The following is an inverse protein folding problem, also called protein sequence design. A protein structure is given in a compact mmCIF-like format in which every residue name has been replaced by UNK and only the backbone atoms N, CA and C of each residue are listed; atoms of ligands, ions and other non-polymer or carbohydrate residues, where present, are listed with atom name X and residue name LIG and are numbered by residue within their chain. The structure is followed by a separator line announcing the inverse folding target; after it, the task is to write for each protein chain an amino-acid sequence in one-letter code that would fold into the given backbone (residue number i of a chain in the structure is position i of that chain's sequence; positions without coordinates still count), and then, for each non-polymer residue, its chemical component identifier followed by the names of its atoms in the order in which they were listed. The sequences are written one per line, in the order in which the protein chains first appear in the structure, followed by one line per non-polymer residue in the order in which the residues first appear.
data_IF_012686969204
#
_entry.id   IF_012686969204
#
_cell.length_a   1.000
_cell.length_b   1.000
_cell.length_c   1.000
_cell.angle_alpha   90.00
_cell.angle_beta   90.00
_cell.angle_gamma   90.00
#
_symmetry.space_group_name_H-M   'P 1'
#
loop_
_entity.id
_entity.type
_entity.pdbx_description
1 polymer ?
2 non-polymer ?
3 non-polymer ?
4 non-polymer ?
5 water ?
#
# COMPACT_ATOMS: atom_id res chain seq x y z
N UNK A 1 -0.48 -25.69 -17.67
CA UNK A 1 -1.57 -24.79 -18.19
C UNK A 1 -2.57 -24.43 -17.11
N UNK A 2 -3.77 -24.03 -17.53
CA UNK A 2 -4.83 -23.63 -16.61
C UNK A 2 -5.21 -24.74 -15.63
N UNK A 3 -5.41 -25.96 -16.13
CA UNK A 3 -5.82 -27.08 -15.28
C UNK A 3 -4.74 -27.40 -14.26
N UNK A 4 -3.48 -27.39 -14.71
CA UNK A 4 -2.36 -27.58 -13.75
C UNK A 4 -2.35 -26.47 -12.69
N UNK A 5 -2.57 -25.21 -13.09
CA UNK A 5 -2.57 -24.11 -12.12
C UNK A 5 -3.62 -24.30 -11.03
N UNK A 6 -4.77 -24.84 -11.42
CA UNK A 6 -5.81 -25.14 -10.43
C UNK A 6 -5.26 -26.17 -9.42
N UNK A 7 -4.53 -27.19 -9.89
CA UNK A 7 -3.88 -28.13 -8.99
C UNK A 7 -2.79 -27.48 -8.12
N UNK A 8 -1.96 -26.60 -8.69
CA UNK A 8 -0.93 -25.91 -7.91
C UNK A 8 -1.58 -25.12 -6.80
N UNK A 9 -2.63 -24.38 -7.15
CA UNK A 9 -3.30 -23.52 -6.17
C UNK A 9 -3.97 -24.36 -5.11
N UNK A 10 -4.69 -25.39 -5.52
CA UNK A 10 -5.33 -26.26 -4.52
C UNK A 10 -4.37 -26.95 -3.59
N UNK A 11 -3.16 -27.28 -4.05
CA UNK A 11 -2.20 -28.01 -3.22
C UNK A 11 -1.76 -27.22 -2.00
N UNK A 12 -1.73 -25.90 -2.15
CA UNK A 12 -1.38 -25.03 -1.04
C UNK A 12 -2.37 -23.89 -1.00
N UNK A 13 -3.66 -24.22 -0.91
CA UNK A 13 -4.73 -23.22 -1.08
C UNK A 13 -4.63 -22.09 -0.08
N UNK A 14 -4.38 -22.43 1.19
CA UNK A 14 -4.24 -21.42 2.27
C UNK A 14 -3.23 -20.33 1.88
N UNK A 15 -2.04 -20.78 1.51
CA UNK A 15 -0.96 -19.86 1.18
C UNK A 15 -1.23 -19.03 -0.07
N UNK A 16 -1.68 -19.65 -1.16
CA UNK A 16 -2.00 -18.88 -2.34
C UNK A 16 -3.18 -17.93 -2.14
N UNK A 17 -4.22 -18.39 -1.44
CA UNK A 17 -5.40 -17.56 -1.25
C UNK A 17 -4.99 -16.30 -0.45
N UNK A 18 -4.20 -16.49 0.59
CA UNK A 18 -3.80 -15.32 1.39
C UNK A 18 -2.90 -14.40 0.57
N UNK A 19 -1.92 -14.98 -0.11
CA UNK A 19 -0.97 -14.26 -0.97
C UNK A 19 -1.67 -13.36 -1.99
N UNK A 20 -2.60 -13.98 -2.70
CA UNK A 20 -3.24 -13.29 -3.81
C UNK A 20 -4.22 -12.25 -3.28
N UNK A 21 -4.98 -12.60 -2.24
CA UNK A 21 -5.91 -11.62 -1.67
C UNK A 21 -5.19 -10.38 -1.15
N UNK A 22 -4.07 -10.59 -0.46
CA UNK A 22 -3.26 -9.46 0.01
C UNK A 22 -2.71 -8.68 -1.16
N UNK A 23 -2.25 -9.37 -2.19
CA UNK A 23 -1.78 -8.68 -3.40
C UNK A 23 -2.89 -7.76 -3.93
N UNK A 24 -4.11 -8.28 -3.95
CA UNK A 24 -5.29 -7.50 -4.37
C UNK A 24 -5.48 -6.23 -3.53
N UNK A 25 -5.53 -6.40 -2.21
CA UNK A 25 -5.76 -5.26 -1.30
C UNK A 25 -4.61 -4.28 -1.39
N UNK A 26 -3.39 -4.77 -1.54
CA UNK A 26 -2.28 -3.83 -1.54
C UNK A 26 -2.18 -3.04 -2.84
N UNK A 27 -2.57 -3.67 -3.96
CA UNK A 27 -2.60 -3.01 -5.26
C UNK A 27 -3.75 -2.00 -5.36
N UNK A 28 -4.89 -2.35 -4.77
CA UNK A 28 -6.10 -1.53 -4.80
C UNK A 28 -6.59 -1.30 -3.38
N UNK A 29 -5.89 -0.39 -2.64
CA UNK A 29 -6.20 -0.20 -1.22
C UNK A 29 -7.63 0.25 -0.96
N UNK A 30 -8.27 0.88 -1.95
CA UNK A 30 -9.63 1.32 -1.73
C UNK A 30 -10.62 0.14 -1.63
N UNK A 31 -10.19 -1.05 -2.05
CA UNK A 31 -11.00 -2.27 -1.94
C UNK A 31 -11.15 -2.79 -0.51
N UNK A 32 -10.26 -2.35 0.37
CA UNK A 32 -10.28 -2.83 1.73
C UNK A 32 -11.55 -2.40 2.49
N UNK A 33 -12.17 -1.30 2.06
CA UNK A 33 -13.42 -0.80 2.66
C UNK A 33 -14.52 -1.86 2.70
N UNK A 34 -14.50 -2.77 1.73
CA UNK A 34 -15.49 -3.86 1.73
C UNK A 34 -15.27 -4.89 2.83
N UNK A 35 -14.09 -4.88 3.46
CA UNK A 35 -13.76 -5.88 4.51
C UNK A 35 -13.38 -5.17 5.81
N UNK A 36 -14.41 -4.68 6.50
CA UNK A 36 -14.22 -3.79 7.65
C UNK A 36 -13.29 -4.34 8.74
N UNK A 37 -13.29 -5.65 8.95
CA UNK A 37 -12.44 -6.24 9.98
C UNK A 37 -10.96 -6.30 9.60
N UNK A 38 -10.65 -5.95 8.35
CA UNK A 38 -9.26 -5.95 7.87
C UNK A 38 -8.64 -4.56 7.82
N UNK A 39 -9.44 -3.52 8.07
CA UNK A 39 -8.94 -2.13 8.13
C UNK A 39 -7.88 -1.95 9.23
N UNK A 40 -6.77 -1.28 8.92
CA UNK A 40 -5.76 -0.94 9.92
C UNK A 40 -4.92 -2.12 10.37
N UNK A 41 -4.81 -3.11 9.50
CA UNK A 41 -4.02 -4.31 9.79
C UNK A 41 -2.98 -4.57 8.72
N UNK A 42 -1.74 -4.86 9.15
CA UNK A 42 -0.71 -5.29 8.22
C UNK A 42 -0.96 -6.72 7.73
N UNK A 43 -0.19 -7.15 6.74
CA UNK A 43 -0.34 -8.50 6.19
C UNK A 43 -0.16 -9.53 7.30
N UNK A 44 0.90 -9.41 8.09
CA UNK A 44 1.19 -10.45 9.07
C UNK A 44 0.14 -10.41 10.18
N UNK A 45 -0.40 -9.22 10.46
CA UNK A 45 -1.49 -9.08 11.43
C UNK A 45 -2.74 -9.83 10.97
N UNK A 46 -3.11 -9.63 9.71
CA UNK A 46 -4.27 -10.36 9.15
C UNK A 46 -4.10 -11.86 9.26
N UNK A 47 -2.88 -12.37 9.05
CA UNK A 47 -2.63 -13.82 9.06
C UNK A 47 -2.79 -14.53 10.41
N UNK A 48 -2.99 -13.77 11.48
CA UNK A 48 -3.25 -14.35 12.80
C UNK A 48 -4.70 -14.10 13.25
N UNK A 49 -5.51 -13.60 12.34
CA UNK A 49 -6.95 -13.50 12.56
C UNK A 49 -7.66 -14.66 11.92
N UNK A 50 -8.37 -15.43 12.74
CA UNK A 50 -9.04 -16.65 12.30
C UNK A 50 -9.94 -16.45 11.08
N UNK A 51 -10.75 -15.39 11.09
CA UNK A 51 -11.67 -15.17 9.97
C UNK A 51 -10.96 -14.81 8.67
N UNK A 52 -9.77 -14.20 8.76
CA UNK A 52 -9.05 -13.87 7.54
C UNK A 52 -8.66 -15.13 6.77
N UNK A 53 -8.00 -16.07 7.45
CA UNK A 53 -7.62 -17.35 6.84
C UNK A 53 -8.83 -18.13 6.34
N UNK A 54 -9.87 -18.17 7.16
CA UNK A 54 -11.05 -18.96 6.79
C UNK A 54 -11.77 -18.34 5.58
N UNK A 55 -12.03 -17.04 5.62
CA UNK A 55 -12.68 -16.29 4.52
C UNK A 55 -11.91 -16.44 3.23
N UNK A 56 -10.61 -16.16 3.27
CA UNK A 56 -9.80 -16.16 2.04
C UNK A 56 -9.72 -17.56 1.45
N UNK A 57 -9.58 -18.57 2.28
CA UNK A 57 -9.63 -19.88 1.70
C UNK A 57 -11.00 -20.22 1.09
N UNK A 58 -12.10 -19.79 1.72
CA UNK A 58 -13.41 -20.08 1.14
C UNK A 58 -13.60 -19.34 -0.21
N UNK A 59 -13.07 -18.14 -0.31
CA UNK A 59 -13.14 -17.42 -1.56
C UNK A 59 -12.42 -18.18 -2.65
N UNK A 60 -11.18 -18.58 -2.38
CA UNK A 60 -10.40 -19.25 -3.40
C UNK A 60 -10.84 -20.66 -3.66
N UNK A 61 -11.42 -21.33 -2.67
CA UNK A 61 -12.03 -22.63 -2.98
C UNK A 61 -13.15 -22.46 -4.02
N UNK A 62 -14.07 -21.51 -3.80
CA UNK A 62 -15.11 -21.25 -4.80
C UNK A 62 -14.50 -20.85 -6.14
N UNK A 63 -13.52 -19.95 -6.13
CA UNK A 63 -12.92 -19.53 -7.40
C UNK A 63 -12.36 -20.75 -8.17
N UNK A 64 -11.70 -21.64 -7.46
CA UNK A 64 -11.16 -22.84 -8.09
C UNK A 64 -12.25 -23.76 -8.59
N UNK A 65 -13.39 -23.82 -7.90
CA UNK A 65 -14.53 -24.63 -8.36
C UNK A 65 -15.05 -24.05 -9.68
N UNK A 66 -15.20 -22.74 -9.73
CA UNK A 66 -15.69 -22.05 -10.91
C UNK A 66 -14.69 -22.27 -12.05
N UNK A 67 -13.40 -22.18 -11.74
CA UNK A 67 -12.35 -22.37 -12.75
C UNK A 67 -12.38 -23.81 -13.30
N UNK A 68 -12.56 -24.80 -12.43
CA UNK A 68 -12.56 -26.20 -12.84
C UNK A 68 -13.79 -26.54 -13.69
N UNK A 69 -14.90 -25.89 -13.40
CA UNK A 69 -16.17 -26.09 -14.13
C UNK A 69 -16.20 -25.37 -15.47
N UNK A 70 -15.29 -24.41 -15.66
CA UNK A 70 -15.24 -23.65 -16.90
C UNK A 70 -14.85 -24.54 -18.09
N UNK A 71 -15.26 -24.10 -19.27
CA UNK A 71 -14.78 -24.72 -20.52
C UNK A 71 -13.95 -23.68 -21.26
N UNK A 72 -12.68 -24.02 -21.56
CA UNK A 72 -11.80 -23.12 -22.28
C UNK A 72 -11.77 -21.71 -21.60
N UNK A 73 -11.74 -21.72 -20.28
CA UNK A 73 -11.65 -20.48 -19.48
C UNK A 73 -12.90 -19.62 -19.56
N UNK A 74 -14.01 -20.24 -19.97
CA UNK A 74 -15.30 -19.56 -19.94
C UNK A 74 -16.14 -20.21 -18.84
N UNK A 75 -16.50 -19.43 -17.80
CA UNK A 75 -17.23 -19.98 -16.66
C UNK A 75 -18.68 -20.28 -17.00
N UNK A 76 -19.28 -21.17 -16.24
CA UNK A 76 -20.71 -21.43 -16.41
C UNK A 76 -21.57 -20.23 -16.10
N UNK A 77 -22.66 -20.09 -16.86
CA UNK A 77 -23.61 -19.06 -16.60
C UNK A 77 -24.17 -19.12 -15.17
N UNK A 78 -24.39 -20.34 -14.65
CA UNK A 78 -24.95 -20.54 -13.31
C UNK A 78 -23.94 -20.11 -12.24
N UNK A 79 -22.66 -20.34 -12.51
CA UNK A 79 -21.61 -19.89 -11.58
C UNK A 79 -21.51 -18.37 -11.53
N UNK A 80 -21.59 -17.70 -12.67
CA UNK A 80 -21.56 -16.23 -12.68
C UNK A 80 -22.77 -15.68 -11.94
N UNK A 81 -23.94 -16.28 -12.19
CA UNK A 81 -25.15 -15.86 -11.53
C UNK A 81 -25.02 -15.98 -10.01
N UNK A 82 -24.46 -17.09 -9.53
CA UNK A 82 -24.22 -17.32 -8.10
C UNK A 82 -23.42 -16.16 -7.52
N UNK A 83 -22.36 -15.77 -8.22
CA UNK A 83 -21.51 -14.71 -7.72
C UNK A 83 -22.17 -13.32 -7.73
N UNK A 84 -23.07 -13.08 -8.67
CA UNK A 84 -23.81 -11.80 -8.72
C UNK A 84 -24.85 -11.73 -7.61
N UNK A 85 -25.51 -12.85 -7.35
CA UNK A 85 -26.66 -12.80 -6.45
C UNK A 85 -26.33 -13.09 -4.98
N UNK A 86 -25.06 -13.44 -4.70
CA UNK A 86 -24.59 -13.62 -3.33
C UNK A 86 -24.82 -12.37 -2.49
N UNK A 87 -25.39 -12.57 -1.30
CA UNK A 87 -25.70 -11.46 -0.40
C UNK A 87 -24.45 -10.62 -0.11
N UNK A 88 -23.31 -11.29 0.07
CA UNK A 88 -22.04 -10.61 0.31
C UNK A 88 -21.54 -9.73 -0.83
N UNK A 89 -22.08 -9.93 -2.04
CA UNK A 89 -21.63 -9.20 -3.22
C UNK A 89 -22.62 -8.14 -3.74
N UNK A 90 -23.63 -7.80 -2.94
CA UNK A 90 -24.70 -6.88 -3.38
C UNK A 90 -24.20 -5.50 -3.83
N UNK A 91 -23.18 -4.98 -3.16
CA UNK A 91 -22.69 -3.65 -3.48
C UNK A 91 -21.66 -3.62 -4.62
N UNK A 92 -21.25 -4.80 -5.07
CA UNK A 92 -20.16 -4.92 -6.04
C UNK A 92 -20.51 -4.56 -7.49
N UNK A 93 -19.51 -4.08 -8.21
CA UNK A 93 -19.61 -3.90 -9.66
C UNK A 93 -18.55 -4.76 -10.34
N UNK A 94 -18.64 -4.92 -11.66
CA UNK A 94 -17.68 -5.80 -12.33
C UNK A 94 -16.25 -5.27 -12.21
N UNK A 95 -16.11 -3.97 -11.92
CA UNK A 95 -14.80 -3.37 -11.73
C UNK A 95 -14.05 -3.99 -10.55
N UNK A 96 -14.78 -4.41 -9.52
CA UNK A 96 -14.15 -4.99 -8.32
C UNK A 96 -13.50 -6.30 -8.73
N UNK A 97 -14.23 -7.09 -9.54
CA UNK A 97 -13.72 -8.36 -10.06
C UNK A 97 -12.58 -8.19 -11.03
N UNK A 98 -12.71 -7.22 -11.95
CA UNK A 98 -11.63 -6.87 -12.86
C UNK A 98 -10.33 -6.62 -12.07
N UNK A 99 -10.44 -5.87 -10.97
CA UNK A 99 -9.28 -5.53 -10.16
C UNK A 99 -8.68 -6.75 -9.46
N UNK A 100 -9.53 -7.65 -8.96
CA UNK A 100 -9.05 -8.89 -8.34
C UNK A 100 -8.23 -9.68 -9.34
N UNK A 101 -8.74 -9.76 -10.57
CA UNK A 101 -8.06 -10.56 -11.58
C UNK A 101 -6.80 -9.92 -12.13
N UNK A 102 -6.77 -8.59 -12.20
CA UNK A 102 -5.52 -7.89 -12.54
C UNK A 102 -4.45 -8.20 -11.48
N UNK A 103 -4.84 -8.10 -10.21
CA UNK A 103 -3.90 -8.43 -9.12
C UNK A 103 -3.44 -9.90 -9.17
N UNK A 104 -4.38 -10.80 -9.43
CA UNK A 104 -4.07 -12.23 -9.45
C UNK A 104 -3.05 -12.53 -10.57
N UNK A 105 -3.29 -11.97 -11.76
CA UNK A 105 -2.41 -12.17 -12.89
C UNK A 105 -1.02 -11.57 -12.64
N UNK A 106 -1.00 -10.37 -12.07
CA UNK A 106 0.27 -9.72 -11.66
C UNK A 106 1.05 -10.59 -10.68
N UNK A 107 0.32 -11.13 -9.71
CA UNK A 107 0.93 -12.02 -8.71
C UNK A 107 1.56 -13.22 -9.44
N UNK A 108 0.84 -13.84 -10.37
CA UNK A 108 1.32 -15.04 -11.05
C UNK A 108 2.56 -14.73 -11.84
N UNK A 109 2.55 -13.60 -12.55
CA UNK A 109 3.70 -13.21 -13.36
C UNK A 109 4.94 -12.95 -12.51
N UNK A 110 4.77 -12.37 -11.33
CA UNK A 110 5.88 -12.08 -10.40
C UNK A 110 6.41 -13.32 -9.67
N UNK A 111 5.62 -14.38 -9.65
CA UNK A 111 5.96 -15.54 -8.84
C UNK A 111 7.06 -16.38 -9.46
N UNK A 112 7.68 -17.21 -8.62
CA UNK A 112 8.66 -18.20 -9.08
C UNK A 112 8.04 -19.47 -9.62
N UNK A 113 6.73 -19.64 -9.40
CA UNK A 113 5.95 -20.78 -9.91
C UNK A 113 5.43 -20.50 -11.32
N UNK A 114 5.47 -21.52 -12.20
CA UNK A 114 5.15 -21.48 -13.67
C UNK A 114 3.68 -21.40 -14.18
N UNK A 115 2.96 -20.38 -13.76
CA UNK A 115 1.53 -20.26 -14.02
C UNK A 115 1.27 -19.89 -15.46
N UNK A 116 0.09 -20.27 -15.93
CA UNK A 116 -0.39 -19.90 -17.28
C UNK A 116 -1.15 -18.58 -17.09
N UNK A 117 -0.40 -17.50 -16.87
CA UNK A 117 -1.01 -16.24 -16.49
C UNK A 117 -1.97 -15.70 -17.56
N UNK A 118 -1.67 -15.92 -18.84
CA UNK A 118 -2.57 -15.54 -19.94
C UNK A 118 -3.96 -16.17 -19.80
N UNK A 119 -3.98 -17.45 -19.41
CA UNK A 119 -5.26 -18.18 -19.24
C UNK A 119 -6.05 -17.56 -18.10
N UNK A 120 -5.36 -17.17 -17.01
CA UNK A 120 -6.06 -16.53 -15.89
C UNK A 120 -6.63 -15.17 -16.25
N UNK A 121 -5.92 -14.45 -17.12
CA UNK A 121 -6.39 -13.17 -17.59
C UNK A 121 -7.65 -13.37 -18.43
N UNK A 122 -7.62 -14.35 -19.34
CA UNK A 122 -8.80 -14.75 -20.14
C UNK A 122 -9.97 -15.13 -19.25
N UNK A 123 -9.70 -15.99 -18.27
CA UNK A 123 -10.72 -16.42 -17.33
C UNK A 123 -11.34 -15.22 -16.59
N UNK A 124 -10.51 -14.32 -16.10
CA UNK A 124 -11.02 -13.12 -15.42
C UNK A 124 -11.88 -12.27 -16.34
N UNK A 125 -11.42 -12.08 -17.56
CA UNK A 125 -12.23 -11.28 -18.50
C UNK A 125 -13.55 -11.94 -18.84
N UNK A 126 -13.49 -13.26 -19.06
CA UNK A 126 -14.71 -14.01 -19.34
C UNK A 126 -15.67 -14.10 -18.15
N UNK A 127 -15.11 -14.16 -16.94
CA UNK A 127 -15.91 -14.08 -15.74
C UNK A 127 -16.58 -12.70 -15.65
N UNK A 128 -15.83 -11.62 -15.89
CA UNK A 128 -16.40 -10.26 -15.88
C UNK A 128 -17.52 -10.13 -16.92
N UNK A 129 -17.28 -10.62 -18.13
CA UNK A 129 -18.33 -10.62 -19.15
C UNK A 129 -19.58 -11.36 -18.67
N UNK A 130 -19.40 -12.51 -18.04
CA UNK A 130 -20.52 -13.35 -17.56
C UNK A 130 -21.24 -12.71 -16.39
N UNK A 131 -20.50 -12.05 -15.52
CA UNK A 131 -21.16 -11.25 -14.48
C UNK A 131 -22.04 -10.15 -15.09
N UNK A 132 -21.49 -9.46 -16.09
CA UNK A 132 -22.23 -8.38 -16.78
C UNK A 132 -23.51 -8.92 -17.40
N UNK A 133 -23.40 -10.05 -18.11
CA UNK A 133 -24.55 -10.63 -18.77
C UNK A 133 -25.55 -11.15 -17.72
N UNK A 134 -25.07 -11.41 -16.51
CA UNK A 134 -25.94 -11.80 -15.40
C UNK A 134 -26.50 -10.61 -14.60
N UNK A 135 -26.27 -9.41 -15.13
CA UNK A 135 -26.87 -8.22 -14.56
C UNK A 135 -26.04 -7.40 -13.60
N UNK A 136 -24.78 -7.77 -13.35
CA UNK A 136 -23.95 -6.98 -12.45
C UNK A 136 -23.62 -5.66 -13.14
N UNK A 137 -23.73 -4.57 -12.37
CA UNK A 137 -23.42 -3.21 -12.80
C UNK A 137 -21.94 -3.06 -13.17
N UNK B 1 -1.89 -1.81 2.57
CA UNK B 1 -2.42 -0.52 3.10
C UNK B 1 -1.38 0.22 3.92
N UNK B 2 -1.86 1.23 4.63
CA UNK B 2 -0.99 2.11 5.42
C UNK B 2 -0.21 1.30 6.48
N UNK B 3 -0.90 0.46 7.23
CA UNK B 3 -0.21 -0.36 8.22
C UNK B 3 0.84 -1.27 7.62
N UNK B 4 0.51 -1.92 6.49
CA UNK B 4 1.50 -2.75 5.80
C UNK B 4 2.69 -1.91 5.31
N UNK B 5 2.41 -0.69 4.84
CA UNK B 5 3.49 0.20 4.36
C UNK B 5 4.48 0.51 5.46
N UNK B 6 3.97 0.71 6.68
CA UNK B 6 4.88 0.94 7.81
C UNK B 6 5.83 -0.26 7.97
N UNK B 7 5.29 -1.49 7.83
CA UNK B 7 6.12 -2.70 7.94
C UNK B 7 7.11 -2.81 6.78
N UNK B 8 6.67 -2.42 5.58
CA UNK B 8 7.57 -2.41 4.41
C UNK B 8 8.77 -1.47 4.65
N UNK B 9 8.46 -0.27 5.08
CA UNK B 9 9.52 0.72 5.31
C UNK B 9 10.45 0.24 6.42
N UNK B 10 9.87 -0.25 7.52
CA UNK B 10 10.68 -0.75 8.63
C UNK B 10 11.57 -1.92 8.23
N UNK B 11 11.10 -2.72 7.27
CA UNK B 11 11.88 -3.86 6.77
C UNK B 11 13.19 -3.52 6.06
N UNK B 12 13.30 -2.28 5.57
CA UNK B 12 14.48 -1.81 4.85
C UNK B 12 14.65 -0.32 5.17
N UNK B 13 14.62 0.01 6.46
CA UNK B 13 14.48 1.39 6.92
C UNK B 13 15.58 2.35 6.44
N UNK B 14 16.84 2.02 6.70
CA UNK B 14 17.96 2.93 6.34
C UNK B 14 17.88 3.27 4.84
N UNK B 15 17.65 2.25 4.01
CA UNK B 15 17.57 2.48 2.55
C UNK B 15 16.39 3.40 2.16
N UNK B 16 15.18 3.11 2.64
CA UNK B 16 14.02 3.94 2.36
C UNK B 16 14.19 5.34 2.94
N UNK B 17 14.70 5.43 4.16
CA UNK B 17 14.89 6.72 4.80
C UNK B 17 15.82 7.61 3.97
N UNK B 18 16.97 7.08 3.58
CA UNK B 18 17.90 7.88 2.78
C UNK B 18 17.32 8.21 1.42
N UNK B 19 16.68 7.22 0.77
CA UNK B 19 16.12 7.47 -0.56
C UNK B 19 14.99 8.46 -0.59
N UNK B 20 14.09 8.36 0.37
CA UNK B 20 13.01 9.35 0.47
C UNK B 20 13.50 10.74 0.89
N UNK B 21 14.44 10.84 1.82
CA UNK B 21 14.93 12.15 2.23
C UNK B 21 15.67 12.83 1.07
N UNK B 22 16.45 12.06 0.29
CA UNK B 22 17.13 12.62 -0.89
C UNK B 22 16.10 13.07 -1.91
N UNK B 23 15.04 12.29 -2.09
CA UNK B 23 13.96 12.72 -2.98
C UNK B 23 13.39 14.08 -2.56
N UNK B 24 13.19 14.24 -1.26
CA UNK B 24 12.75 15.49 -0.64
C UNK B 24 13.70 16.66 -0.98
N UNK B 25 14.98 16.49 -0.65
CA UNK B 25 15.97 17.56 -0.90
C UNK B 25 16.15 17.86 -2.37
N UNK B 26 16.12 16.82 -3.19
CA UNK B 26 16.27 17.09 -4.62
C UNK B 26 15.06 17.74 -5.26
N UNK B 27 13.85 17.45 -4.77
CA UNK B 27 12.62 18.05 -5.28
C UNK B 27 12.44 19.50 -4.84
N UNK B 28 12.91 19.79 -3.62
CA UNK B 28 12.78 21.13 -3.05
C UNK B 28 14.16 21.58 -2.71
N UNK B 29 14.93 22.00 -3.74
CA UNK B 29 16.30 22.31 -3.39
C UNK B 29 16.43 23.42 -2.32
N UNK B 30 15.46 24.34 -2.28
CA UNK B 30 15.47 25.42 -1.29
C UNK B 30 15.45 24.90 0.15
N UNK B 31 14.88 23.72 0.34
CA UNK B 31 14.79 23.07 1.65
C UNK B 31 16.13 22.63 2.21
N UNK B 32 17.12 22.45 1.36
CA UNK B 32 18.45 22.06 1.83
C UNK B 32 19.06 23.14 2.73
N UNK B 33 18.58 24.40 2.57
CA UNK B 33 19.03 25.50 3.41
C UNK B 33 19.01 25.13 4.89
N UNK B 34 18.02 24.32 5.30
CA UNK B 34 17.84 23.95 6.70
C UNK B 34 18.89 22.97 7.18
N UNK B 35 19.65 22.42 6.21
CA UNK B 35 20.61 21.36 6.47
C UNK B 35 22.04 21.76 6.07
N UNK B 36 22.76 22.27 7.08
CA UNK B 36 24.09 22.86 6.93
C UNK B 36 25.07 22.11 6.01
N UNK B 37 25.68 21.05 6.55
CA UNK B 37 26.73 20.30 5.88
C UNK B 37 26.17 19.33 4.82
N UNK B 38 24.93 19.58 4.36
CA UNK B 38 24.36 18.79 3.26
C UNK B 38 24.49 19.53 1.94
N UNK B 39 24.69 20.83 2.01
CA UNK B 39 24.81 21.68 0.84
C UNK B 39 26.05 21.28 0.02
N UNK B 40 25.92 21.33 -1.32
CA UNK B 40 27.04 21.14 -2.23
C UNK B 40 27.50 19.70 -2.35
N UNK B 41 26.60 18.76 -2.02
CA UNK B 41 26.94 17.33 -1.99
C UNK B 41 26.01 16.52 -2.89
N UNK B 42 26.58 15.58 -3.64
CA UNK B 42 25.76 14.64 -4.43
C UNK B 42 25.14 13.59 -3.50
N UNK B 43 24.15 12.89 -4.05
CA UNK B 43 23.49 11.78 -3.31
C UNK B 43 24.50 10.78 -2.71
N UNK B 44 25.45 10.35 -3.53
CA UNK B 44 26.45 9.37 -3.07
C UNK B 44 27.36 9.92 -1.97
N UNK B 45 27.71 11.19 -2.08
CA UNK B 45 28.48 11.85 -1.02
C UNK B 45 27.69 11.83 0.29
N UNK B 46 26.42 12.21 0.22
CA UNK B 46 25.59 12.18 1.43
C UNK B 46 25.47 10.79 2.02
N UNK B 47 25.34 9.77 1.18
CA UNK B 47 25.13 8.41 1.68
C UNK B 47 26.38 7.79 2.32
N UNK B 48 27.50 8.48 2.15
CA UNK B 48 28.77 8.09 2.77
C UNK B 48 29.13 8.92 3.98
N UNK B 49 28.33 9.97 4.22
CA UNK B 49 28.43 10.78 5.42
C UNK B 49 27.73 10.03 6.57
N UNK B 50 28.49 9.55 7.57
CA UNK B 50 27.88 8.75 8.65
C UNK B 50 26.72 9.52 9.33
N UNK B 51 26.86 10.83 9.47
CA UNK B 51 25.86 11.62 10.15
C UNK B 51 24.52 11.67 9.38
N UNK B 52 24.58 11.81 8.07
CA UNK B 52 23.40 11.80 7.22
C UNK B 52 22.61 10.51 7.39
N UNK B 53 23.30 9.38 7.34
CA UNK B 53 22.65 8.08 7.51
C UNK B 53 22.04 7.96 8.90
N UNK B 54 22.80 8.34 9.92
CA UNK B 54 22.33 8.23 11.30
C UNK B 54 21.11 9.12 11.56
N UNK B 55 21.18 10.36 11.09
CA UNK B 55 20.09 11.35 11.29
C UNK B 55 18.81 10.95 10.55
N UNK B 56 18.97 10.64 9.27
CA UNK B 56 17.82 10.26 8.45
C UNK B 56 17.18 8.98 8.95
N UNK B 57 17.97 8.04 9.47
CA UNK B 57 17.38 6.85 10.08
C UNK B 57 16.52 7.23 11.28
N UNK B 58 17.07 8.10 12.15
CA UNK B 58 16.33 8.53 13.34
C UNK B 58 15.05 9.25 12.97
N UNK B 59 15.10 10.11 11.94
CA UNK B 59 13.86 10.74 11.41
C UNK B 59 12.79 9.71 11.05
N UNK B 60 13.15 8.74 10.23
CA UNK B 60 12.19 7.77 9.75
C UNK B 60 11.78 6.75 10.83
N UNK B 61 12.68 6.44 11.77
CA UNK B 61 12.29 5.63 12.92
C UNK B 61 11.14 6.30 13.65
N UNK B 62 11.27 7.60 13.93
CA UNK B 62 10.21 8.35 14.59
C UNK B 62 8.97 8.48 13.69
N UNK B 63 9.18 8.77 12.40
CA UNK B 63 8.03 8.97 11.51
C UNK B 63 7.18 7.68 11.49
N UNK B 64 7.85 6.55 11.45
CA UNK B 64 7.13 5.27 11.42
C UNK B 64 6.38 5.03 12.72
N UNK B 65 6.97 5.42 13.85
CA UNK B 65 6.27 5.31 15.15
C UNK B 65 5.01 6.19 15.16
N UNK B 66 5.15 7.43 14.70
CA UNK B 66 3.99 8.38 14.64
C UNK B 66 2.91 7.77 13.74
N UNK B 67 3.33 7.21 12.60
CA UNK B 67 2.39 6.57 11.69
C UNK B 67 1.71 5.41 12.34
N UNK B 68 2.49 4.58 13.04
CA UNK B 68 1.98 3.37 13.70
C UNK B 68 1.00 3.68 14.84
N UNK B 69 1.22 4.82 15.52
CA UNK B 69 0.41 5.28 16.65
C UNK B 69 -0.90 5.95 16.15
N UNK B 70 -0.94 6.31 14.87
CA UNK B 70 -2.11 7.02 14.29
C UNK B 70 -3.34 6.13 14.25
N UNK B 71 -4.52 6.74 14.18
CA UNK B 71 -5.78 6.05 13.86
C UNK B 71 -6.29 6.62 12.55
N UNK B 72 -6.52 5.75 11.57
CA UNK B 72 -6.99 6.18 10.26
C UNK B 72 -6.13 7.35 9.73
N UNK B 73 -4.81 7.20 9.87
CA UNK B 73 -3.85 8.19 9.38
C UNK B 73 -3.91 9.55 10.08
N UNK B 74 -4.52 9.61 11.26
CA UNK B 74 -4.57 10.85 12.05
C UNK B 74 -3.63 10.61 13.24
N UNK B 75 -2.54 11.39 13.33
CA UNK B 75 -1.53 11.13 14.39
C UNK B 75 -2.02 11.52 15.78
N UNK B 76 -1.45 10.91 16.82
CA UNK B 76 -1.74 11.41 18.17
C UNK B 76 -1.37 12.89 18.33
N UNK B 77 -2.14 13.63 19.13
CA UNK B 77 -1.80 15.03 19.41
C UNK B 77 -0.44 15.11 20.11
N UNK B 78 -0.15 14.13 20.98
CA UNK B 78 1.13 14.14 21.72
C UNK B 78 2.33 14.01 20.77
N UNK B 79 2.16 13.19 19.72
CA UNK B 79 3.22 13.08 18.72
C UNK B 79 3.46 14.41 17.96
N UNK B 80 2.36 15.08 17.60
CA UNK B 80 2.45 16.40 17.00
C UNK B 80 3.12 17.38 17.95
N UNK B 81 2.73 17.38 19.22
CA UNK B 81 3.34 18.27 20.18
C UNK B 81 4.87 18.08 20.22
N UNK B 82 5.32 16.84 20.25
CA UNK B 82 6.76 16.50 20.26
C UNK B 82 7.45 17.10 19.04
N UNK B 83 6.85 16.93 17.87
CA UNK B 83 7.46 17.45 16.65
C UNK B 83 7.54 18.97 16.62
N UNK B 84 6.57 19.65 17.23
CA UNK B 84 6.59 21.11 17.28
C UNK B 84 7.62 21.61 18.30
N UNK B 85 7.75 20.89 19.40
CA UNK B 85 8.55 21.36 20.55
C UNK B 85 10.05 21.04 20.45
N UNK B 86 10.42 20.05 19.64
CA UNK B 86 11.82 19.64 19.50
C UNK B 86 12.66 20.86 19.13
N UNK B 87 13.79 21.03 19.82
CA UNK B 87 14.64 22.19 19.56
C UNK B 87 15.11 22.20 18.11
N UNK B 88 15.32 21.01 17.55
CA UNK B 88 15.80 20.86 16.18
C UNK B 88 14.80 21.38 15.16
N UNK B 89 13.54 21.49 15.57
CA UNK B 89 12.47 21.97 14.70
C UNK B 89 12.03 23.43 14.94
N UNK B 90 12.84 24.16 15.72
CA UNK B 90 12.50 25.56 16.09
C UNK B 90 12.35 26.51 14.91
N UNK B 91 13.03 26.24 13.81
CA UNK B 91 12.98 27.12 12.65
C UNK B 91 11.96 26.69 11.60
N UNK B 92 11.23 25.60 11.86
CA UNK B 92 10.28 25.07 10.89
C UNK B 92 8.86 25.64 10.97
N UNK B 93 8.18 25.60 9.83
CA UNK B 93 6.75 25.86 9.73
C UNK B 93 6.09 24.67 9.01
N UNK B 94 4.76 24.63 8.97
CA UNK B 94 4.05 23.45 8.41
C UNK B 94 4.34 23.23 6.91
N UNK B 95 4.73 24.28 6.21
CA UNK B 95 5.11 24.17 4.79
C UNK B 95 6.25 23.18 4.57
N UNK B 96 7.19 23.15 5.50
CA UNK B 96 8.34 22.26 5.43
C UNK B 96 7.91 20.82 5.46
N UNK B 97 6.92 20.54 6.31
CA UNK B 97 6.32 19.21 6.42
C UNK B 97 5.48 18.86 5.21
N UNK B 98 4.66 19.80 4.73
CA UNK B 98 3.87 19.62 3.51
C UNK B 98 4.77 19.12 2.39
N UNK B 99 5.88 19.83 2.18
CA UNK B 99 6.87 19.51 1.11
C UNK B 99 7.41 18.09 1.26
N UNK B 100 7.84 17.76 2.49
CA UNK B 100 8.39 16.42 2.77
C UNK B 100 7.40 15.35 2.33
N UNK B 101 6.14 15.54 2.68
CA UNK B 101 5.13 14.54 2.35
C UNK B 101 4.71 14.51 0.88
N UNK B 102 4.74 15.65 0.20
CA UNK B 102 4.55 15.66 -1.25
C UNK B 102 5.65 14.80 -1.90
N UNK B 103 6.89 14.98 -1.46
CA UNK B 103 8.01 14.21 -2.03
C UNK B 103 7.91 12.72 -1.71
N UNK B 104 7.52 12.41 -0.48
CA UNK B 104 7.34 11.04 -0.04
C UNK B 104 6.28 10.31 -0.87
N UNK B 105 5.12 10.95 -1.02
CA UNK B 105 4.05 10.38 -1.84
C UNK B 105 4.51 10.17 -3.30
N UNK B 106 5.20 11.16 -3.84
CA UNK B 106 5.74 11.05 -5.21
C UNK B 106 6.69 9.86 -5.33
N UNK B 107 7.58 9.73 -4.36
CA UNK B 107 8.52 8.64 -4.33
C UNK B 107 7.75 7.31 -4.33
N UNK B 108 6.70 7.23 -3.51
CA UNK B 108 5.94 5.99 -3.41
C UNK B 108 5.25 5.62 -4.71
N UNK B 109 4.66 6.61 -5.37
CA UNK B 109 3.99 6.42 -6.66
C UNK B 109 4.97 5.92 -7.71
N UNK B 110 6.18 6.45 -7.67
CA UNK B 110 7.19 6.12 -8.69
C UNK B 110 7.89 4.78 -8.45
N UNK B 111 7.76 4.25 -7.23
CA UNK B 111 8.50 3.05 -6.84
C UNK B 111 7.87 1.78 -7.41
N UNK B 112 8.68 0.72 -7.49
CA UNK B 112 8.21 -0.63 -7.86
C UNK B 112 7.38 -1.31 -6.79
N UNK B 113 7.66 -0.93 -5.54
CA UNK B 113 6.93 -1.43 -4.37
C UNK B 113 5.53 -0.85 -4.28
N UNK B 114 4.54 -1.71 -3.91
CA UNK B 114 3.11 -1.36 -3.87
C UNK B 114 2.60 -0.63 -2.62
N UNK B 115 2.95 0.63 -2.51
CA UNK B 115 2.54 1.47 -1.38
C UNK B 115 1.09 2.02 -1.52
N UNK B 116 0.42 2.28 -0.39
CA UNK B 116 -0.88 2.96 -0.38
C UNK B 116 -0.60 4.48 -0.38
N UNK B 117 -0.20 5.02 -1.53
CA UNK B 117 0.28 6.40 -1.58
C UNK B 117 -0.78 7.42 -1.13
N UNK B 118 -2.05 7.12 -1.40
CA UNK B 118 -3.14 8.01 -0.99
C UNK B 118 -3.24 8.14 0.53
N UNK B 119 -2.99 7.03 1.24
CA UNK B 119 -3.01 7.07 2.70
C UNK B 119 -1.88 7.94 3.25
N UNK B 120 -0.71 7.84 2.62
CA UNK B 120 0.43 8.66 3.02
C UNK B 120 0.16 10.16 2.77
N UNK B 121 -0.54 10.45 1.68
CA UNK B 121 -0.98 11.82 1.42
C UNK B 121 -1.89 12.32 2.55
N UNK B 122 -2.88 11.52 2.91
CA UNK B 122 -3.79 11.87 4.01
C UNK B 122 -3.01 12.04 5.31
N UNK B 123 -2.07 11.12 5.57
CA UNK B 123 -1.24 11.18 6.79
C UNK B 123 -0.49 12.48 6.86
N UNK B 124 0.12 12.88 5.74
CA UNK B 124 0.86 14.15 5.70
C UNK B 124 -0.06 15.34 5.95
N UNK B 125 -1.25 15.37 5.35
CA UNK B 125 -2.25 16.43 5.59
C UNK B 125 -2.67 16.47 7.05
N UNK B 126 -2.93 15.30 7.61
CA UNK B 126 -3.43 15.21 8.98
C UNK B 126 -2.33 15.56 9.97
N UNK B 127 -1.10 15.18 9.63
CA UNK B 127 0.03 15.56 10.47
C UNK B 127 0.18 17.10 10.46
N UNK B 128 0.20 17.69 9.27
CA UNK B 128 0.22 19.18 9.12
C UNK B 128 -0.88 19.86 9.96
N UNK B 129 -2.11 19.37 9.86
CA UNK B 129 -3.21 19.90 10.67
C UNK B 129 -2.93 19.80 12.16
N UNK B 130 -2.39 18.66 12.60
CA UNK B 130 -2.05 18.43 14.00
C UNK B 130 -0.91 19.35 14.47
N UNK B 131 0.08 19.54 13.60
CA UNK B 131 1.17 20.51 13.85
C UNK B 131 0.63 21.90 14.07
N UNK B 132 -0.32 22.31 13.24
CA UNK B 132 -0.96 23.62 13.34
C UNK B 132 -1.69 23.76 14.68
N UNK B 133 -2.46 22.74 15.05
CA UNK B 133 -3.19 22.76 16.32
C UNK B 133 -2.24 22.79 17.51
N UNK B 134 -1.07 22.16 17.36
CA UNK B 134 -0.02 22.16 18.40
C UNK B 134 0.78 23.47 18.42
N UNK B 135 0.48 24.37 17.50
CA UNK B 135 1.04 25.71 17.52
C UNK B 135 2.11 26.08 16.51
N UNK B 136 2.46 25.17 15.60
CA UNK B 136 3.43 25.50 14.56
C UNK B 136 2.81 26.49 13.55
N UNK B 137 3.60 27.48 13.13
CA UNK B 137 3.11 28.46 12.15
C UNK B 137 3.13 27.93 10.72
X LIG C 1 -17.49 -13.19 0.72
X LIG C 1 -16.33 -15.73 -3.21
X LIG C 1 -14.81 -11.76 -5.46
X LIG C 1 -16.21 -9.12 -1.66
X LIG C 1 -17.25 -14.21 -0.17
X LIG C 1 -17.45 -15.59 0.17
X LIG C 1 -17.12 -16.31 -0.92
X LIG C 1 -16.72 -15.36 -1.94
X LIG C 1 -17.18 -17.85 -1.06
X LIG C 1 -17.95 -16.14 1.52
X LIG C 1 -16.81 -16.44 2.47
X LIG C 1 -17.41 -17.11 3.69
X LIG C 1 -17.14 -16.63 4.83
X LIG C 1 -18.16 -18.12 3.53
X LIG C 1 -15.79 -14.90 -4.14
X LIG C 1 -15.23 -15.31 -5.40
X LIG C 1 -14.80 -14.21 -6.03
X LIG C 1 -15.10 -13.06 -5.19
X LIG C 1 -15.12 -16.79 -5.85
X LIG C 1 -14.09 -14.07 -7.40
X LIG C 1 -14.27 -14.87 -8.46
X LIG C 1 -15.01 -10.69 -4.62
X LIG C 1 -14.55 -9.33 -4.85
X LIG C 1 -14.95 -8.61 -3.77
X LIG C 1 -15.64 -9.50 -2.86
X LIG C 1 -13.79 -8.86 -6.12
X LIG C 1 -14.74 -7.11 -3.47
X LIG C 1 -13.75 -6.44 -4.06
X LIG C 1 -16.68 -9.96 -0.67
X LIG C 1 -17.09 -9.52 0.64
X LIG C 1 -17.47 -10.78 1.38
X LIG C 1 -17.24 -11.87 0.46
X LIG C 1 -17.12 -8.07 1.16
X LIG C 1 -18.00 -10.86 2.82
X LIG C 1 -16.83 -10.50 3.73
X LIG C 1 -16.10 -11.74 4.17
X LIG C 1 -16.50 -12.89 3.79
X LIG C 1 -15.10 -11.59 4.92
X LIG C 1 -16.80 -14.02 -1.48
X LIG C 1 -15.69 -13.55 -4.05
X LIG C 1 -15.64 -10.77 -3.40
X LIG C 1 -16.80 -11.33 -0.72
X LIG C 1 -16.37 -12.37 -2.48
X LIG D 1 -13.00 -12.71 1.97
X LIG D 1 -14.05 -12.27 1.17
X LIG D 1 -13.82 -11.92 -0.17
X LIG D 1 -12.54 -12.02 -0.70
X LIG D 1 -11.49 -12.48 0.11
X LIG D 1 -11.72 -12.82 1.44
X LIG D 1 -13.25 -13.05 3.27
X LIG D 1 -12.33 -11.69 -1.98
X LIG E 1 -4.87 -26.07 -20.15
X LIG E 1 -3.65 -26.82 -19.88
X LIG E 1 -5.39 -26.53 -21.47
X LIG E 1 -5.83 -26.37 -19.14
X LIG E 1 -4.48 -24.68 -20.21
X LIG F 1 -4.84 0.18 6.22
X LIG F 1 -4.54 -1.11 5.60
X LIG F 1 -6.22 0.17 6.71
X LIG F 1 -3.92 0.40 7.32
X LIG F 1 -4.62 1.22 5.25
X LIG G 1 16.14 16.52 13.46
X LIG G 1 12.21 13.71 13.20
X LIG G 1 10.42 16.50 9.62
X LIG G 1 14.26 19.37 9.93
X LIG G 1 15.27 15.48 13.66
X LIG G 1 15.48 14.33 14.54
X LIG G 1 14.38 13.55 14.48
X LIG G 1 13.47 14.19 13.55
X LIG G 1 14.16 12.21 15.23
X LIG G 1 16.73 14.02 15.40
X LIG G 1 17.77 13.35 14.52
X LIG G 1 19.07 13.08 15.25
X LIG G 1 19.46 13.84 16.16
X LIG G 1 19.74 12.08 14.92
X LIG G 1 11.38 14.20 12.22
X LIG G 1 10.12 13.64 11.78
X LIG G 1 9.64 14.41 10.80
X LIG G 1 10.57 15.51 10.56
X LIG G 1 9.49 12.36 12.36
X LIG G 1 8.35 14.26 9.96
X LIG G 1 7.26 13.62 10.42
X LIG G 1 11.33 17.50 9.35
X LIG G 1 11.22 18.46 8.25
X LIG G 1 12.31 19.24 8.35
X LIG G 1 13.08 18.80 9.48
X LIG G 1 10.08 18.51 7.21
X LIG G 1 12.75 20.43 7.47
X LIG G 1 12.40 20.53 6.19
X LIG G 1 15.14 18.92 10.90
X LIG G 1 16.40 19.53 11.27
X LIG G 1 16.98 18.63 12.36
X LIG G 1 16.02 17.56 12.56
X LIG G 1 17.02 20.81 10.70
X LIG G 1 18.32 18.85 13.11
X LIG G 1 19.52 18.80 12.16
X LIG G 1 20.02 17.41 11.91
X LIG G 1 20.97 17.25 11.09
X LIG G 1 19.51 16.42 12.50
X LIG G 1 14.02 15.38 13.07
X LIG G 1 11.62 15.33 11.44
X LIG G 1 12.47 17.72 10.09
X LIG G 1 14.96 17.79 11.69
X LIG G 1 13.19 16.66 11.72
X LIG H 1 18.25 14.93 9.68
X LIG H 1 17.97 14.14 8.57
X LIG H 1 16.67 14.14 8.05
X LIG H 1 15.68 14.94 8.63
X LIG H 1 15.99 15.72 9.74
X LIG H 1 17.27 15.70 10.27
X LIG H 1 19.51 14.92 10.21
X LIG H 1 14.43 14.96 8.14
#
# INVERSE_FOLDING_TARGET
GFKQDIATIRGDLRTYAQDIFLAFLNKYPDERRYFKNYVGKSDQELKSMAKFGDHTEKVFNLMMEVADRATDCVPLASDANTLVQMKQHSSLTTGNFEKLFVALVEYMRASGQSFDSQSWDRFGKNLVSALSSAGMK
GFKQDIATIRGDLRTYAQDIFLAFLNKYPDERRYFKNYVGKSDQELKSMAKFGDHTEKVFNLMMEVADRATDCVPLASDANTLVQMKQHSSLTTGNFEKLFVALVEYMRASGQSFDSQSWDRFGKNLVSALSSAGMK
HEM CHA CHB CHC CHD C1A C2A C3A C4A CMA CAA CBA CGA O1A O2A C1B C2B C3B C4B CMB CAB CBB C1C C2C C3C C4C CMC CAC CBC C1D C2D C3D C4D CMD CAD CBD CGD O1D O2D NA NB NC ND FE
FPN C1 C2 C3 C4 C5 C6 O1 F1
SO4 S O1 O2 O3 O4
SO4 S O1 O2 O3 O4
HEM CHA CHB CHC CHD C1A C2A C3A C4A CMA CAA CBA CGA O1A O2A C1B C2B C3B C4B CMB CAB CBB C1C C2C C3C C4C CMC CAC CBC C1D C2D C3D C4D CMD CAD CBD CGD O1D O2D NA NB NC ND FE
FPN C1 C2 C3 C4 C5 C6 O1 F1
#
